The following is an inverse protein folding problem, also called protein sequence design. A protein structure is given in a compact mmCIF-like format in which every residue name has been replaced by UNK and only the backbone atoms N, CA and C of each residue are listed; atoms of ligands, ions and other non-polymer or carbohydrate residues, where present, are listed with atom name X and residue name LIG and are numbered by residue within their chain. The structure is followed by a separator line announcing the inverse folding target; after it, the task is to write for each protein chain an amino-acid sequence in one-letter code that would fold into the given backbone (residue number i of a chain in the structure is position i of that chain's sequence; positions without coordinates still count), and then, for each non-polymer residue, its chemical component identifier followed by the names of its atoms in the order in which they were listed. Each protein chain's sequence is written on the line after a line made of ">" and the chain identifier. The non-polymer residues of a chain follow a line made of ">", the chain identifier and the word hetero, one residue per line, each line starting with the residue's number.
data_IF_328607680231
#
_entry.id   IF_328607680231
#
_cell.length_a   1.000
_cell.length_b   1.000
_cell.length_c   1.000
_cell.angle_alpha   90.00
_cell.angle_beta   90.00
_cell.angle_gamma   90.00
#
_symmetry.space_group_name_H-M   'P 1'
#
loop_
_entity.id
_entity.type
_entity.pdbx_description
1 polymer ?
#
# COMPACT_ATOMS: atom_id res chain seq x y z
N UNK A 1 2.01 10.44 -73.80
CA UNK A 1 1.73 11.49 -72.78
C UNK A 1 1.33 10.87 -71.91
N UNK A 2 1.73 10.01 -70.41
CA UNK A 2 0.85 9.12 -69.74
C UNK A 2 1.54 9.88 -68.38
N UNK A 3 -0.28 10.20 -67.96
CA UNK A 3 -0.24 10.53 -66.53
C UNK A 3 -0.54 10.17 -65.76
N UNK A 4 0.77 10.00 -64.79
CA UNK A 4 1.00 8.82 -63.48
C UNK A 4 0.03 9.87 -62.12
N UNK A 5 -1.05 8.77 -62.04
CA UNK A 5 -2.15 9.29 -60.75
C UNK A 5 -1.47 8.69 -59.74
N UNK A 6 -0.45 9.52 -58.45
CA UNK A 6 0.34 8.75 -57.56
C UNK A 6 -0.93 9.06 -56.51
N UNK A 7 -1.82 7.53 -55.70
CA UNK A 7 -2.45 8.08 -54.77
C UNK A 7 -1.96 8.32 -53.36
N UNK A 8 -2.29 9.07 -52.79
CA UNK A 8 -1.92 9.33 -51.51
C UNK A 8 -2.60 8.60 -50.86
N UNK A 9 -2.60 7.18 -49.99
CA UNK A 9 -3.11 6.68 -48.91
C UNK A 9 -2.81 7.12 -47.45
N UNK A 10 -3.87 7.97 -47.21
CA UNK A 10 -3.34 8.68 -46.42
C UNK A 10 -4.11 7.61 -44.79
N UNK A 11 -2.84 7.13 -44.00
CA UNK A 11 -3.48 6.02 -42.88
C UNK A 11 -3.52 7.06 -41.88
N UNK A 12 -4.74 7.40 -41.45
CA UNK A 12 -4.68 7.38 -39.86
C UNK A 12 -4.66 6.42 -39.35
N UNK A 13 -3.77 6.64 -38.27
CA UNK A 13 -3.30 5.95 -37.16
C UNK A 13 -4.46 6.31 -36.14
N UNK A 14 -5.12 5.87 -35.84
CA UNK A 14 -5.97 5.93 -34.55
C UNK A 14 -5.29 5.07 -33.52
N UNK A 15 -4.67 6.28 -32.08
CA UNK A 15 -4.18 5.52 -31.58
C UNK A 15 -5.21 5.42 -30.53
N UNK A 16 -6.01 4.27 -30.12
CA UNK A 16 -6.65 4.08 -29.22
C UNK A 16 -6.09 3.91 -27.54
N UNK A 17 -6.08 5.07 -27.01
CA UNK A 17 -5.79 5.28 -25.65
C UNK A 17 -6.52 4.44 -24.74
N UNK A 18 -6.23 3.30 -24.43
CA UNK A 18 -7.04 2.22 -23.82
C UNK A 18 -6.52 3.13 -22.52
N UNK A 19 -7.63 3.78 -21.70
CA UNK A 19 -7.39 4.40 -20.19
C UNK A 19 -7.88 2.72 -19.24
N UNK A 20 -7.34 2.78 -18.62
CA UNK A 20 -7.30 1.46 -17.71
C UNK A 20 -8.23 2.25 -16.75
N UNK A 21 -8.82 1.15 -16.01
CA UNK A 21 -10.00 1.48 -15.22
C UNK A 21 -9.38 1.86 -13.90
N UNK A 22 -10.01 3.34 -14.06
CA UNK A 22 -9.61 3.27 -12.60
C UNK A 22 -10.06 2.95 -11.52
N UNK A 23 -10.10 2.08 -10.28
CA UNK A 23 -10.69 1.32 -9.38
C UNK A 23 -11.35 1.96 -8.82
N UNK A 24 -13.47 1.99 -8.86
CA UNK A 24 -14.05 2.93 -8.15
C UNK A 24 -13.79 3.15 -6.62
N UNK A 25 -14.05 4.22 -6.11
CA UNK A 25 -14.14 4.37 -4.70
C UNK A 25 -15.03 3.78 -4.24
N UNK A 26 -14.65 2.72 -3.39
CA UNK A 26 -16.04 1.86 -2.51
C UNK A 26 -16.52 3.28 -1.01
N UNK A 27 -16.23 4.12 -0.89
CA UNK A 27 -16.44 4.32 -0.24
C UNK A 27 -15.64 4.30 1.44
N UNK A 28 -15.45 2.92 1.53
CA UNK A 28 -15.26 1.86 2.60
C UNK A 28 -13.30 1.70 2.53
N UNK A 29 -13.46 2.02 4.26
CA UNK A 29 -11.90 1.45 4.86
C UNK A 29 -11.67 0.42 5.24
N UNK A 30 -10.67 -0.31 5.01
CA UNK A 30 -10.20 -1.68 5.65
C UNK A 30 -8.67 -1.12 6.47
N UNK A 31 -9.04 -1.20 7.75
CA UNK A 31 -8.06 -1.54 8.63
C UNK A 31 -7.29 -2.68 9.23
N UNK A 32 -5.89 -3.03 8.45
CA UNK A 32 -5.12 -3.87 8.84
C UNK A 32 -4.45 -3.89 10.18
N UNK A 33 -4.61 -4.78 11.19
CA UNK A 33 -3.92 -4.51 12.46
C UNK A 33 -2.96 -5.36 12.47
N UNK A 34 -1.70 -5.27 11.63
CA UNK A 34 -0.47 -6.29 11.78
C UNK A 34 0.15 -5.71 12.57
N UNK A 35 0.49 -7.16 13.54
CA UNK A 35 1.20 -7.87 14.72
C UNK A 35 2.16 -8.34 14.77
N UNK A 36 2.75 -8.74 13.84
CA UNK A 36 3.86 -9.85 13.28
C UNK A 36 4.81 -8.81 12.03
N UNK A 37 6.30 -9.15 12.20
CA UNK A 37 7.53 -9.20 11.41
C UNK A 37 7.51 -10.35 10.49
N UNK A 38 6.85 -11.34 11.06
CA UNK A 38 7.61 -12.49 10.18
C UNK A 38 6.33 -12.92 8.57
N UNK A 39 7.48 -13.55 8.08
CA UNK A 39 7.35 -13.26 6.68
C UNK A 39 6.19 -13.67 6.26
N UNK A 40 5.17 -14.53 6.11
CA UNK A 40 4.25 -15.51 5.61
C UNK A 40 2.83 -14.70 6.63
N UNK A 41 2.62 -13.76 7.77
CA UNK A 41 1.21 -13.18 8.59
C UNK A 41 1.66 -11.28 7.76
N UNK A 42 2.67 -11.09 7.39
CA UNK A 42 3.07 -9.74 7.21
C UNK A 42 2.81 -9.45 5.92
N UNK A 43 3.49 -10.53 4.55
CA UNK A 43 3.30 -11.15 3.73
C UNK A 43 1.92 -10.78 3.22
N UNK A 44 0.97 -12.02 3.95
CA UNK A 44 -0.31 -11.82 3.38
C UNK A 44 -1.25 -10.51 3.85
N UNK A 45 -0.60 -9.70 5.36
CA UNK A 45 -1.52 -8.65 5.06
C UNK A 45 -1.12 -7.07 4.06
N UNK A 46 0.21 -7.32 3.67
CA UNK A 46 0.61 -6.29 2.81
C UNK A 46 0.25 -6.81 1.70
N UNK A 47 0.17 -8.06 1.19
CA UNK A 47 -0.59 -8.77 0.15
C UNK A 47 -2.41 -8.37 -0.20
N UNK A 48 -2.87 -8.58 0.46
CA UNK A 48 -4.36 -8.26 1.00
C UNK A 48 -4.76 -6.84 1.17
N UNK A 49 -3.51 -5.60 1.92
CA UNK A 49 -3.55 -4.31 1.81
C UNK A 49 -3.57 -3.96 0.49
N UNK A 50 -2.43 -4.49 -0.57
CA UNK A 50 -2.01 -3.79 -1.76
C UNK A 50 -3.24 -4.68 -2.71
N UNK A 51 -4.17 -5.44 -2.83
CA UNK A 51 -5.30 -5.81 -3.28
C UNK A 51 -6.54 -5.17 -3.54
N UNK A 52 -6.50 -4.90 -1.70
CA UNK A 52 -7.85 -3.99 -1.66
C UNK A 52 -7.63 -2.49 -1.99
N UNK A 53 -6.56 -2.03 -2.24
CA UNK A 53 -6.25 -0.21 -2.89
C UNK A 53 -5.85 -0.37 -3.93
N UNK A 54 -5.71 -2.00 -4.53
CA UNK A 54 -6.22 -1.72 -6.34
C UNK A 54 -7.45 -1.90 -6.82
N UNK A 55 -8.55 -2.42 -5.89
CA UNK A 55 -10.45 -2.73 -5.59
C UNK A 55 -11.00 -1.34 -5.12
N UNK A 56 -10.17 -0.10 -4.52
CA UNK A 56 -10.72 1.35 -4.61
C UNK A 56 -11.13 1.36 -2.77
N UNK A 57 -10.58 0.18 -2.32
CA UNK A 57 -10.66 0.71 -0.52
C UNK A 57 -9.79 1.60 0.15
N UNK A 58 -10.50 2.61 0.62
CA UNK A 58 -9.47 3.11 1.44
C UNK A 58 -8.72 1.86 2.31
N UNK A 59 -7.56 2.20 2.46
CA UNK A 59 -6.16 1.38 3.70
C UNK A 59 -5.34 1.79 4.45
N UNK A 60 -6.11 2.00 5.93
CA UNK A 60 -5.10 1.61 7.22
C UNK A 60 -4.41 0.72 7.33
N UNK A 61 -2.92 0.76 7.86
CA UNK A 61 -2.05 -0.43 7.83
C UNK A 61 -1.40 0.43 9.60
N UNK A 62 -1.81 -0.42 10.30
CA UNK A 62 -1.61 -0.48 11.52
C UNK A 62 -0.39 -1.19 12.55
N UNK A 63 0.66 -0.99 12.17
CA UNK A 63 2.07 -1.64 12.67
C UNK A 63 2.33 -2.10 14.22
N UNK A 64 2.14 -2.64 14.89
CA UNK A 64 1.77 -2.79 16.51
C UNK A 64 2.74 -4.14 16.45
N UNK A 65 3.06 -4.51 18.23
CA UNK A 65 3.87 -5.65 18.59
C UNK A 65 5.05 -5.48 17.82
N UNK A 66 5.56 -6.63 17.19
CA UNK A 66 6.64 -6.76 16.08
C UNK A 66 6.33 -6.30 14.86
N UNK A 67 5.35 -5.78 14.16
CA UNK A 67 4.91 -5.04 13.03
C UNK A 67 5.76 -4.07 13.07
N UNK A 68 6.07 -3.03 14.05
CA UNK A 68 6.63 -1.85 14.41
C UNK A 68 7.86 -2.01 13.27
N UNK A 69 8.70 -3.48 13.18
CA UNK A 69 10.27 -3.52 12.57
C UNK A 69 9.61 -3.67 11.07
N UNK A 70 8.46 -3.60 10.63
CA UNK A 70 8.18 -3.58 9.18
C UNK A 70 8.88 -2.04 8.32
N UNK A 71 8.45 -1.06 9.18
CA UNK A 71 8.96 -0.07 9.16
C UNK A 71 9.77 0.56 9.31
N UNK A 72 10.75 -0.09 9.77
CA UNK A 72 11.99 0.59 10.66
C UNK A 72 13.46 0.74 9.17
N UNK A 73 14.07 1.28 9.34
CA UNK A 73 15.03 2.00 8.20
C UNK A 73 16.66 0.89 8.99
N UNK A 74 16.17 0.80 9.69
CA UNK A 74 17.56 -0.08 10.62
C UNK A 74 17.62 -1.86 10.69
N UNK A 75 16.32 -2.29 10.11
CA UNK A 75 15.91 -3.58 9.96
C UNK A 75 15.84 -3.88 8.54
N UNK A 76 16.34 -5.30 8.18
CA UNK A 76 15.84 -5.63 6.67
C UNK A 76 14.96 -6.51 6.98
N UNK A 77 13.73 -6.40 5.89
CA UNK A 77 12.91 -7.38 5.96
C UNK A 77 12.89 -8.33 5.02
N UNK A 78 12.51 -9.62 5.60
CA UNK A 78 12.46 -10.91 4.59
C UNK A 78 11.87 -10.48 3.23
N UNK A 79 11.78 -11.72 2.04
CA UNK A 79 10.79 -11.30 0.98
C UNK A 79 9.52 -12.74 0.70
N UNK A 80 8.87 -11.52 0.21
CA UNK A 80 7.82 -12.73 0.61
C UNK A 80 7.37 -12.79 -0.83
N UNK A 81 6.54 -14.03 -1.22
CA UNK A 81 6.09 -14.14 -2.78
C UNK A 81 7.24 -14.43 -3.75
N UNK A 82 6.73 -14.76 -5.30
CA UNK A 82 7.59 -14.96 -6.50
C UNK A 82 8.11 -14.16 -6.87
N UNK A 83 8.20 -12.28 -6.14
CA UNK A 83 8.55 -11.26 -7.08
C UNK A 83 9.87 -10.84 -6.62
N UNK A 84 10.24 -11.62 -5.26
CA UNK A 84 11.21 -11.55 -4.69
C UNK A 84 11.29 -9.80 -3.87
N UNK A 85 10.50 -8.75 -3.63
CA UNK A 85 10.13 -8.09 -3.06
C UNK A 85 10.07 -8.10 -1.61
N UNK A 86 10.83 -7.22 -0.90
CA UNK A 86 10.92 -7.06 0.69
C UNK A 86 9.44 -6.72 1.13
N UNK A 87 9.79 -7.40 2.52
CA UNK A 87 7.71 -6.78 3.11
C UNK A 87 8.12 -5.38 2.99
N UNK A 88 8.98 -4.65 3.49
CA UNK A 88 8.52 -3.06 3.31
C UNK A 88 8.96 -2.28 2.05
N UNK A 89 9.24 -3.36 0.99
CA UNK A 89 8.72 -2.46 -0.17
C UNK A 89 7.14 -2.91 -0.50
N UNK A 90 6.85 -4.12 0.26
CA UNK A 90 5.44 -4.03 -0.39
C UNK A 90 4.66 -2.98 0.36
N UNK A 91 4.90 -2.85 1.77
CA UNK A 91 4.60 -1.34 2.41
C UNK A 91 4.82 -0.05 2.06
N UNK A 92 5.54 0.29 1.00
CA UNK A 92 6.23 1.37 0.49
C UNK A 92 5.00 1.86 -0.54
N UNK A 93 5.00 0.18 -1.55
CA UNK A 93 3.87 0.23 -2.15
C UNK A 93 2.24 0.65 -2.03
N UNK A 94 2.11 0.11 -0.47
CA UNK A 94 0.63 0.16 -0.10
C UNK A 94 0.70 1.87 -0.55
N UNK A 95 1.75 1.97 0.36
CA UNK A 95 1.67 3.86 0.68
C UNK A 95 1.60 4.90 -0.47
N UNK A 96 2.82 4.24 -1.73
CA UNK A 96 2.41 5.18 -2.79
C UNK A 96 1.29 5.07 -3.37
N UNK A 97 -0.08 3.94 -3.45
CA UNK A 97 -1.19 3.66 -3.74
C UNK A 97 -2.09 4.46 -2.48
N UNK A 98 -1.50 5.42 -1.71
CA UNK A 98 -2.56 6.29 -0.73
C UNK A 98 -2.98 5.16 0.73
N UNK A 99 -2.03 4.36 1.11
CA UNK A 99 -2.39 3.86 2.65
C UNK A 99 -2.13 4.35 3.33
N UNK A 100 -2.70 4.64 4.52
CA UNK A 100 -1.98 5.70 5.65
C UNK A 100 -1.63 4.46 6.73
N UNK A 101 0.05 4.23 6.72
CA UNK A 101 0.69 3.78 8.07
C UNK A 101 0.49 4.22 9.57
N UNK A 102 0.14 3.66 10.48
CA UNK A 102 -0.03 4.10 11.65
C UNK A 102 1.07 3.23 12.82
N UNK A 103 2.08 3.97 13.26
CA UNK A 103 3.39 3.15 14.22
C UNK A 103 2.83 3.13 15.54
N UNK A 104 2.32 2.22 16.44
CA UNK A 104 2.51 2.20 17.50
C UNK A 104 3.35 2.74 18.31
N UNK A 105 3.25 3.68 19.09
CA UNK A 105 4.32 4.28 19.73
C UNK A 105 4.86 3.45 21.12
N UNK A 106 4.03 2.84 21.99
CA UNK A 106 4.56 1.82 23.24
C UNK A 106 5.75 0.85 22.07
N UNK A 107 5.10 0.41 21.34
CA UNK A 107 5.61 -0.86 20.47
C UNK A 107 6.81 -0.67 19.87
N UNK A 108 7.34 0.65 19.75
CA UNK A 108 8.24 1.46 19.02
C UNK A 108 9.35 1.66 19.75
N UNK A 109 8.79 2.05 21.26
CA UNK A 109 9.74 2.64 22.49
C UNK A 109 10.46 1.27 22.75
N UNK A 110 9.34 0.29 22.87
CA UNK A 110 9.28 -1.45 23.38
C UNK A 110 10.89 -1.74 22.80
N UNK A 111 10.96 -1.51 21.58
CA UNK A 111 11.36 -1.80 20.13
C UNK A 111 12.88 -0.92 20.56
N UNK A 112 13.34 0.20 20.91
CA UNK A 112 13.95 0.99 21.11
C UNK A 112 14.57 2.17 19.93
N UNK A 113 12.77 1.81 19.50
CA UNK A 113 12.81 3.11 18.20
C UNK A 113 12.12 3.77 18.22
N UNK A 114 12.20 5.01 17.42
CA UNK A 114 11.75 6.41 17.24
C UNK A 114 11.02 6.39 16.27
N UNK A 115 10.18 7.55 15.79
CA UNK A 115 9.34 8.13 14.25
C UNK A 115 10.77 8.61 13.33
N UNK A 116 12.01 8.46 13.81
CA UNK A 116 13.45 9.18 12.77
C UNK A 116 13.52 7.54 12.57
N UNK A 117 13.87 6.79 12.66
CA UNK A 117 13.89 5.68 12.52
C UNK A 117 12.78 4.56 11.27
N UNK A 118 11.80 5.52 11.42
CA UNK A 118 11.03 4.72 10.20
C UNK A 118 10.57 5.71 8.68
N UNK A 119 10.05 4.34 8.51
CA UNK A 119 10.46 5.24 6.60
C UNK A 119 9.45 6.51 6.72
N UNK A 120 9.58 7.24 5.64
CA UNK A 120 9.22 8.84 5.36
C UNK A 120 7.72 8.31 4.94
N UNK A 121 6.83 9.06 5.91
CA UNK A 121 5.48 9.07 5.11
C UNK A 121 4.46 8.29 6.36
N UNK A 122 5.05 7.59 7.65
CA UNK A 122 4.68 6.82 8.66
C UNK A 122 4.49 7.72 9.71
N UNK A 123 2.88 7.29 10.39
CA UNK A 123 2.60 8.53 11.19
C UNK A 123 2.57 7.99 12.08
N UNK A 124 2.76 8.83 13.97
CA UNK A 124 2.86 8.15 14.47
C UNK A 124 1.30 8.01 15.44
N UNK A 125 1.36 7.20 16.48
CA UNK A 125 -0.31 6.33 16.11
C UNK A 125 -0.75 6.64 17.59
N UNK A 126 -1.56 6.96 18.23
CA UNK A 126 -2.95 7.41 19.69
C UNK A 126 -4.07 6.92 19.24
N UNK A 127 -5.01 7.80 20.60
CA UNK A 127 -6.15 7.87 20.51
C UNK A 127 -7.02 8.50 19.22
N UNK A 128 -6.05 9.70 19.05
CA UNK A 128 -6.62 10.44 18.04
C UNK A 128 -6.63 9.70 17.14
N UNK A 129 -5.95 9.18 16.53
CA UNK A 129 -5.32 8.47 14.87
C UNK A 129 -5.36 7.42 15.25
N UNK A 130 -5.18 6.38 15.93
CA UNK A 130 -5.42 5.14 15.76
C UNK A 130 -7.20 5.06 16.12
N UNK A 131 -7.25 5.34 17.16
CA UNK A 131 -8.70 4.67 17.72
C UNK A 131 -9.85 5.40 16.67
N UNK A 132 -9.65 6.72 15.87
CA UNK A 132 -10.51 7.26 15.03
C UNK A 132 -10.69 6.39 14.09
N UNK A 133 -9.13 5.78 13.55
CA UNK A 133 -9.13 5.59 12.45
C UNK A 133 -10.05 3.84 12.33
N UNK A 134 -9.82 3.44 13.26
CA UNK A 134 -10.36 1.70 13.86
C UNK A 134 -11.84 1.45 14.05
N UNK A 135 -12.26 2.45 14.45
CA UNK A 135 -13.87 2.89 14.32
C UNK A 135 -14.74 3.97 13.71
N UNK A 136 -14.00 4.55 12.74
CA UNK A 136 -14.80 5.40 11.94
C UNK A 136 -15.99 4.27 11.04
N UNK A 137 -17.09 4.55 10.95
CA UNK A 137 -18.37 4.36 10.15
C UNK A 137 -17.52 3.88 8.69
N UNK A 138 -18.10 2.87 8.44
CA UNK A 138 -17.47 2.13 7.04
C UNK A 138 -15.89 1.49 7.00
N UNK A 139 -15.85 1.14 8.39
CA UNK A 139 -14.59 0.45 8.90
C UNK A 139 -14.71 -1.10 9.00
N UNK A 140 -13.64 -1.65 8.48
CA UNK A 140 -13.63 -3.27 9.14
C UNK A 140 -11.79 -3.06 9.25
N UNK A 141 -12.15 -4.09 10.38
CA UNK A 141 -10.71 -4.16 10.85
C UNK A 141 -10.49 -5.70 10.82
N UNK A 142 -9.13 -5.98 9.99
CA UNK A 142 -8.44 -6.94 10.22
C UNK A 142 -7.32 -7.32 10.94
N UNK A 143 -6.94 -8.17 11.37
CA UNK A 143 -5.70 -8.48 12.31
C UNK A 143 -5.15 -10.01 11.61
N UNK A 144 -4.12 -9.28 11.66
CA UNK A 144 -2.61 -10.32 11.51
C UNK A 144 -1.60 -10.78 12.03
#
# INVERSE_FOLDING_TARGET
>A
MKIFRQSILLFLLFATTALAPVAADTGKTIFYNVTSDEAWRAGMALGQANAALGAGYKVVIFLNVRGVFLASTHFATDSFGGSGKSLQDMLKAAMQKGATVIICPMCMQKAGLTMDDMIPGAVKGGPDVTMKAMTAEDTVVISY
#
